data_IF_253273351453
#
_entry.id   IF_253273351453
#
_cell.length_a   1.000
_cell.length_b   1.000
_cell.length_c   1.000
_cell.angle_alpha   90.00
_cell.angle_beta   90.00
_cell.angle_gamma   90.00
#
_symmetry.space_group_name_H-M   'P 1'
#
loop_
_entity.id
_entity.type
_entity.pdbx_description
1 polymer ?
#
# COMPACT_ATOMS: atom_id res chain seq x y z
N UNK A 1 53.87 -76.17 -16.35
CA UNK A 1 53.55 -75.14 -17.16
C UNK A 1 52.50 -74.12 -16.50
N UNK A 2 52.64 -73.20 -15.47
CA UNK A 2 51.46 -72.37 -15.89
C UNK A 2 51.52 -71.05 -16.11
N UNK A 3 50.64 -70.58 -16.85
CA UNK A 3 49.79 -69.70 -18.23
C UNK A 3 49.50 -68.42 -17.05
N UNK A 4 50.14 -67.47 -17.06
CA UNK A 4 49.56 -66.36 -16.22
C UNK A 4 49.00 -65.54 -17.41
N UNK A 5 47.45 -64.99 -17.38
CA UNK A 5 46.86 -64.34 -18.26
C UNK A 5 46.81 -63.00 -17.68
N UNK A 6 47.63 -61.60 -17.92
CA UNK A 6 47.09 -60.45 -17.72
C UNK A 6 46.08 -59.93 -18.33
N UNK A 7 45.10 -59.28 -17.76
CA UNK A 7 44.17 -58.67 -17.83
C UNK A 7 44.44 -57.13 -17.67
N UNK A 8 44.05 -55.98 -19.03
CA UNK A 8 44.64 -54.87 -18.86
C UNK A 8 43.18 -54.24 -18.87
N UNK A 9 43.39 -53.62 -17.90
CA UNK A 9 42.40 -52.94 -17.38
C UNK A 9 42.22 -51.15 -17.79
N UNK A 10 41.35 -51.15 -19.05
CA UNK A 10 41.34 -49.47 -19.97
C UNK A 10 40.32 -49.02 -19.18
N UNK A 11 40.96 -47.78 -18.51
CA UNK A 11 40.07 -46.77 -17.85
C UNK A 11 39.90 -45.84 -18.72
N UNK A 12 38.50 -45.76 -19.19
CA UNK A 12 37.88 -44.78 -19.71
C UNK A 12 37.57 -43.67 -19.06
N UNK A 13 38.34 -42.61 -19.50
CA UNK A 13 37.96 -41.25 -18.74
C UNK A 13 36.43 -40.46 -19.74
N UNK A 14 35.22 -40.64 -18.79
CA UNK A 14 34.32 -39.89 -19.29
C UNK A 14 34.55 -38.51 -18.69
N UNK A 15 34.38 -37.68 -20.00
CA UNK A 15 34.73 -36.15 -19.99
C UNK A 15 33.45 -35.82 -19.55
N UNK A 16 32.64 -35.56 -18.52
CA UNK A 16 31.53 -34.43 -18.35
C UNK A 16 31.39 -33.35 -19.24
N UNK A 17 30.82 -33.09 -19.87
CA UNK A 17 30.83 -31.72 -20.79
C UNK A 17 29.28 -30.93 -19.76
N UNK A 18 30.19 -29.91 -18.72
CA UNK A 18 29.32 -29.04 -18.23
C UNK A 18 28.62 -28.25 -19.63
N UNK A 19 27.70 -28.74 -20.19
CA UNK A 19 27.02 -27.81 -20.94
C UNK A 19 26.32 -26.98 -19.96
N UNK A 20 26.51 -25.21 -19.75
CA UNK A 20 25.63 -23.93 -19.77
C UNK A 20 24.32 -24.32 -19.90
N UNK A 21 22.91 -25.02 -19.53
CA UNK A 21 22.09 -25.11 -19.90
C UNK A 21 21.46 -23.86 -19.13
N UNK A 22 21.56 -22.71 -19.61
CA UNK A 22 20.52 -21.42 -19.16
C UNK A 22 19.13 -22.03 -19.74
N UNK A 23 18.18 -22.64 -18.15
CA UNK A 23 16.96 -22.29 -18.27
C UNK A 23 16.42 -21.59 -19.70
N UNK A 24 15.32 -22.05 -20.45
CA UNK A 24 14.68 -21.09 -20.98
C UNK A 24 14.27 -20.16 -20.49
N UNK A 25 14.10 -18.54 -21.08
CA UNK A 25 13.44 -17.95 -20.61
C UNK A 25 12.13 -18.47 -20.60
N UNK A 26 11.33 -17.83 -19.61
CA UNK A 26 9.88 -17.95 -19.79
C UNK A 26 9.43 -17.22 -20.63
N UNK A 27 8.29 -17.75 -21.53
CA UNK A 27 7.71 -16.77 -22.87
C UNK A 27 7.14 -15.45 -21.95
N UNK A 28 7.12 -14.28 -22.32
CA UNK A 28 7.30 -12.99 -22.23
C UNK A 28 5.86 -13.01 -22.11
N UNK A 29 5.02 -12.85 -20.99
CA UNK A 29 3.46 -12.70 -20.70
C UNK A 29 3.28 -11.07 -21.55
N UNK A 30 2.67 -11.63 -22.11
CA UNK A 30 1.85 -9.88 -23.15
C UNK A 30 0.58 -9.76 -22.10
N UNK A 31 0.54 -8.70 -21.55
CA UNK A 31 -0.35 -8.03 -20.87
C UNK A 31 -0.83 -6.86 -21.62
N UNK A 32 -2.21 -7.24 -21.75
CA UNK A 32 -2.80 -6.08 -22.64
C UNK A 32 -2.97 -4.24 -21.86
N UNK A 33 -2.39 -4.41 -20.71
CA UNK A 33 -2.56 -3.13 -20.01
C UNK A 33 -1.25 -2.15 -20.76
N UNK A 34 -1.48 -0.91 -21.13
CA UNK A 34 -0.35 0.12 -21.45
C UNK A 34 0.61 0.48 -20.49
N UNK A 35 1.40 -0.46 -20.03
CA UNK A 35 2.51 -0.15 -19.15
C UNK A 35 3.97 0.45 -19.62
N UNK A 36 3.86 0.39 -20.87
CA UNK A 36 5.15 0.78 -21.73
C UNK A 36 5.01 2.47 -21.87
N UNK A 37 3.43 3.16 -21.52
CA UNK A 37 3.11 4.25 -21.56
C UNK A 37 3.63 5.30 -19.87
N UNK A 38 3.86 4.62 -18.79
CA UNK A 38 4.24 4.69 -17.71
C UNK A 38 5.62 5.09 -18.20
N UNK A 39 5.67 6.41 -17.15
CA UNK A 39 7.31 7.26 -17.39
C UNK A 39 8.05 6.75 -16.36
N UNK A 40 9.20 6.07 -15.91
CA UNK A 40 9.89 5.54 -14.67
C UNK A 40 11.34 6.67 -14.56
N UNK A 41 11.95 6.74 -13.72
CA UNK A 41 13.09 7.64 -14.06
C UNK A 41 14.48 6.50 -14.41
N UNK A 42 14.85 6.47 -14.70
CA UNK A 42 16.02 5.91 -15.47
C UNK A 42 16.56 4.76 -14.96
N UNK A 43 16.67 3.42 -15.20
CA UNK A 43 17.12 2.46 -14.37
C UNK A 43 16.30 1.63 -14.13
N UNK A 44 14.88 2.48 -13.65
CA UNK A 44 14.12 1.56 -12.96
C UNK A 44 12.94 0.57 -14.07
N UNK A 45 12.59 -0.29 -13.95
CA UNK A 45 11.51 -1.34 -14.42
C UNK A 45 10.68 -1.89 -14.00
N UNK A 46 9.16 -2.02 -14.81
CA UNK A 46 7.78 -2.22 -14.15
C UNK A 46 7.57 -3.48 -15.00
N UNK A 47 6.88 -4.17 -14.46
CA UNK A 47 6.51 -5.83 -15.04
C UNK A 47 5.15 -6.13 -14.50
N UNK A 48 4.08 -6.13 -14.43
CA UNK A 48 2.69 -6.83 -14.19
C UNK A 48 3.50 -8.27 -13.62
N UNK A 49 2.90 -8.06 -11.99
CA UNK A 49 2.99 -9.39 -10.82
C UNK A 49 1.61 -10.13 -11.56
N UNK A 50 0.69 -9.51 -11.21
CA UNK A 50 -0.53 -10.06 -11.53
C UNK A 50 -1.69 -9.64 -12.03
N UNK A 51 -2.56 -9.65 -12.80
CA UNK A 51 -3.98 -9.42 -13.58
C UNK A 51 -5.18 -10.15 -13.09
N UNK A 52 -5.86 -9.69 -13.36
CA UNK A 52 -7.37 -10.00 -12.92
C UNK A 52 -8.02 -10.15 -11.04
N UNK A 53 -7.10 -9.47 -10.42
CA UNK A 53 -7.03 -9.30 -8.82
C UNK A 53 -8.17 -7.57 -8.85
N UNK A 54 -9.30 -8.11 -8.96
CA UNK A 54 -10.45 -7.00 -8.93
C UNK A 54 -10.50 -6.32 -7.99
N UNK A 55 -10.23 -5.17 -8.01
CA UNK A 55 -10.49 -3.85 -7.32
C UNK A 55 -9.24 -3.99 -6.39
N UNK A 56 -8.39 -4.27 -6.80
CA UNK A 56 -7.06 -4.36 -5.96
C UNK A 56 -6.65 -2.92 -5.16
N UNK A 57 -6.50 -3.21 -3.77
CA UNK A 57 -6.24 -2.08 -2.82
C UNK A 57 -5.15 -2.47 -1.51
N UNK A 58 -5.34 -2.50 -0.64
CA UNK A 58 -4.26 -2.58 0.52
C UNK A 58 -3.77 -3.98 0.35
N UNK A 59 -2.12 -4.18 0.18
CA UNK A 59 -1.44 -5.28 -0.05
C UNK A 59 -0.38 -5.68 1.29
N UNK A 60 -0.75 -6.87 1.34
CA UNK A 60 0.02 -7.01 2.67
C UNK A 60 1.34 -8.25 2.79
N UNK A 61 2.41 -8.28 2.53
CA UNK A 61 3.19 -9.40 2.38
C UNK A 61 3.86 -10.54 3.55
N UNK A 62 3.34 -11.65 3.69
CA UNK A 62 3.57 -12.38 4.67
C UNK A 62 4.67 -13.00 4.53
N UNK A 63 5.62 -13.10 5.52
CA UNK A 63 6.83 -13.25 5.75
C UNK A 63 7.19 -14.83 4.78
N UNK A 64 6.17 -15.51 4.64
CA UNK A 64 6.69 -17.10 3.71
C UNK A 64 6.33 -16.36 2.01
N UNK A 65 5.81 -15.34 1.54
CA UNK A 65 5.60 -14.89 0.32
C UNK A 65 4.33 -14.83 -0.07
N UNK A 66 3.10 -14.99 0.71
CA UNK A 66 2.04 -14.76 -0.12
C UNK A 66 1.82 -13.31 0.40
N UNK A 67 1.39 -12.92 -0.99
CA UNK A 67 0.96 -11.60 -0.76
C UNK A 67 -0.71 -11.55 -0.73
N UNK A 68 -1.04 -11.14 0.01
CA UNK A 68 -2.85 -11.06 0.56
C UNK A 68 -3.08 -9.62 0.11
N UNK A 69 -4.43 -9.60 -0.33
CA UNK A 69 -5.10 -8.34 -1.15
C UNK A 69 -6.25 -8.09 -0.55
N UNK A 70 -6.66 -6.97 0.10
CA UNK A 70 -8.05 -6.46 0.21
C UNK A 70 -8.70 -5.89 -1.22
N UNK A 71 -9.96 -5.64 -1.11
CA UNK A 71 -10.88 -5.00 -1.74
C UNK A 71 -11.72 -3.72 -1.16
N UNK A 72 -12.13 -2.94 -2.11
CA UNK A 72 -13.27 -2.00 -1.40
C UNK A 72 -14.62 -2.61 -2.30
N UNK A 73 -14.72 -2.47 -3.54
CA UNK A 73 -16.13 -2.70 -3.95
C UNK A 73 -16.58 -4.21 -4.51
N UNK A 74 -15.32 -4.59 -5.14
CA UNK A 74 -15.95 -5.86 -5.09
C UNK A 74 -16.28 -7.02 -3.89
N UNK A 75 -15.45 -7.06 -2.77
CA UNK A 75 -16.20 -7.17 -1.71
C UNK A 75 -15.46 -8.34 -1.30
N UNK A 76 -14.22 -8.59 -1.98
CA UNK A 76 -13.59 -9.84 -1.83
C UNK A 76 -12.05 -9.68 -1.17
N UNK A 77 -11.27 -11.29 -0.80
CA UNK A 77 -10.02 -10.79 -0.05
C UNK A 77 -9.42 -12.36 -1.03
N UNK A 78 -8.37 -11.58 -1.85
CA UNK A 78 -7.00 -12.44 -2.15
C UNK A 78 -6.00 -12.83 -1.47
N UNK A 79 -5.59 -13.95 -1.94
CA UNK A 79 -4.53 -14.11 -1.67
C UNK A 79 -3.27 -15.02 -2.86
N UNK A 80 -2.01 -14.04 -2.77
CA UNK A 80 -1.38 -14.37 -4.57
C UNK A 80 -0.22 -14.67 -3.94
N UNK A 81 0.15 -16.50 -4.77
CA UNK A 81 1.57 -16.72 -4.52
C UNK A 81 2.24 -16.89 -5.52
N UNK A 82 3.54 -16.80 -6.08
CA UNK A 82 4.55 -16.80 -6.56
C UNK A 82 5.50 -17.94 -6.29
N UNK A 83 5.10 -19.08 -7.06
CA UNK A 83 5.39 -20.28 -6.37
C UNK A 83 6.74 -20.86 -7.15
N UNK A 84 7.59 -20.24 -8.37
CA UNK A 84 8.28 -20.58 -9.12
C UNK A 84 9.27 -19.51 -8.80
N UNK A 85 9.41 -18.50 -8.34
CA UNK A 85 10.24 -17.40 -8.32
C UNK A 85 10.38 -16.51 -9.30
N UNK A 86 10.00 -16.87 -10.11
CA UNK A 86 9.94 -15.38 -11.92
C UNK A 86 9.47 -14.18 -11.16
N UNK A 87 8.35 -13.85 -10.09
CA UNK A 87 8.03 -12.45 -9.71
C UNK A 87 6.93 -12.08 -10.35
N UNK A 88 6.24 -13.17 -10.77
CA UNK A 88 4.85 -12.84 -10.95
C UNK A 88 3.75 -14.11 -10.77
N UNK A 89 2.82 -13.83 -9.76
CA UNK A 89 2.22 -14.39 -8.92
C UNK A 89 1.47 -15.81 -10.26
N UNK A 90 1.68 -17.30 -9.87
CA UNK A 90 1.30 -18.07 -10.27
C UNK A 90 -0.41 -18.74 -10.18
N UNK A 91 -0.33 -18.30 -8.63
CA UNK A 91 -2.07 -18.33 -8.18
C UNK A 91 -2.41 -17.12 -7.44
N UNK A 92 -3.28 -17.46 -8.02
CA UNK A 92 -4.70 -16.35 -7.06
C UNK A 92 -5.53 -16.92 -6.57
N UNK A 93 -5.94 -16.72 -5.10
CA UNK A 93 -6.99 -17.81 -4.46
C UNK A 93 -7.72 -16.27 -3.62
N UNK A 94 -9.25 -16.77 -3.63
CA UNK A 94 -10.88 -15.60 -3.28
C UNK A 94 -10.77 -16.28 -2.21
N UNK A 95 -9.97 -15.72 -1.04
CA UNK A 95 -10.18 -16.49 0.51
C UNK A 95 -11.33 -16.16 0.94
N UNK A 96 -12.12 -14.85 0.37
CA UNK A 96 -13.57 -14.66 1.11
C UNK A 96 -14.07 -13.68 0.37
N UNK A 97 -15.65 -13.82 -0.08
CA UNK A 97 -17.08 -12.95 -1.23
C UNK A 97 -17.53 -12.77 0.00
N UNK A 98 -18.20 -11.73 -0.38
CA UNK A 98 -20.13 -10.97 0.22
C UNK A 98 -18.93 -10.11 1.58
N UNK A 99 -17.72 -10.06 1.52
CA UNK A 99 -17.33 -9.15 2.08
C UNK A 99 -17.67 -7.67 2.29
N UNK A 100 -17.67 -6.47 3.17
CA UNK A 100 -18.32 -5.34 3.19
C UNK A 100 -16.98 -4.34 3.26
N UNK A 101 -16.55 -3.78 2.20
CA UNK A 101 -15.25 -3.09 2.01
C UNK A 101 -13.94 -3.42 2.58
N UNK A 102 -13.35 -4.73 2.44
CA UNK A 102 -12.66 -5.99 3.19
C UNK A 102 -11.62 -4.83 2.46
N UNK A 103 -11.29 -3.69 2.86
CA UNK A 103 -9.94 -2.79 2.03
C UNK A 103 -8.57 -3.08 2.52
N UNK A 104 -8.58 -3.43 4.31
CA UNK A 104 -7.31 -2.88 5.10
C UNK A 104 -6.99 -5.01 5.02
N UNK A 105 -5.84 -4.86 4.79
CA UNK A 105 -5.13 -6.18 5.04
C UNK A 105 -4.34 -6.75 6.08
N UNK A 106 -3.64 -6.90 7.05
CA UNK A 106 -2.43 -6.95 7.62
C UNK A 106 -2.19 -8.43 8.45
N UNK A 107 -0.94 -9.31 8.27
CA UNK A 107 -0.74 -10.09 8.71
C UNK A 107 0.29 -10.28 9.97
N UNK A 108 0.11 -11.14 10.42
CA UNK A 108 0.81 -11.26 11.77
C UNK A 108 1.07 -12.31 12.76
N UNK A 109 1.66 -12.99 13.03
CA UNK A 109 2.04 -14.73 13.67
C UNK A 109 1.07 -15.69 13.18
N UNK A 110 0.81 -15.98 11.32
CA UNK A 110 0.27 -16.81 10.60
C UNK A 110 -1.21 -16.63 10.58
N UNK A 111 -1.67 -15.19 11.36
CA UNK A 111 -3.16 -14.61 10.82
C UNK A 111 -3.41 -13.65 10.47
N UNK A 112 -4.15 -13.74 9.56
CA UNK A 112 -4.31 -12.54 8.68
C UNK A 112 -5.80 -12.09 9.57
N UNK A 113 -5.29 -10.66 9.19
CA UNK A 113 -6.37 -9.86 9.70
C UNK A 113 -7.37 -8.80 8.67
N UNK A 114 -8.15 -8.77 8.57
CA UNK A 114 -8.93 -8.33 7.73
C UNK A 114 -9.53 -7.11 8.13
N UNK A 115 -10.04 -5.57 7.44
CA UNK A 115 -10.77 -4.54 8.60
C UNK A 115 -12.11 -4.31 7.22
N UNK A 116 -13.16 -5.01 7.37
CA UNK A 116 -14.53 -4.24 7.11
C UNK A 116 -14.59 -3.34 7.46
N UNK A 117 -15.31 -2.81 6.95
CA UNK A 117 -16.46 -1.05 7.09
C UNK A 117 -16.67 -1.20 8.45
N UNK A 118 -17.50 -1.86 9.11
CA UNK A 118 -17.56 -1.93 10.92
C UNK A 118 -17.19 -3.03 11.64
N UNK A 119 -16.11 -3.95 11.39
CA UNK A 119 -15.34 -4.56 11.89
C UNK A 119 -14.17 -5.27 11.41
N UNK A 120 -13.48 -5.62 12.57
CA UNK A 120 -12.12 -6.66 11.94
C UNK A 120 -12.47 -8.01 12.22
N UNK A 121 -11.37 -8.90 11.40
CA UNK A 121 -11.84 -9.96 11.29
C UNK A 121 -10.20 -10.66 11.16
N UNK A 122 -10.27 -12.06 11.62
CA UNK A 122 -8.87 -12.56 12.08
C UNK A 122 -9.02 -13.64 11.39
N UNK A 123 -8.25 -14.25 10.58
CA UNK A 123 -8.37 -15.84 9.99
C UNK A 123 -7.14 -15.96 10.43
N UNK A 124 -7.04 -17.28 11.42
CA UNK A 124 -5.88 -17.76 12.01
C UNK A 124 -5.35 -19.13 10.64
N UNK A 125 -4.02 -19.22 10.91
CA UNK A 125 -3.30 -20.41 10.26
C UNK A 125 -3.56 -20.26 8.58
N UNK A 126 -3.95 -18.89 7.93
CA UNK A 126 -4.45 -18.56 6.79
C UNK A 126 -3.57 -19.33 5.48
N UNK A 127 -1.93 -19.22 5.97
CA UNK A 127 -1.08 -20.14 4.65
C UNK A 127 -1.44 -21.07 4.67
N UNK A 128 -1.40 -22.05 5.79
CA UNK A 128 -2.12 -23.60 5.30
C UNK A 128 -3.38 -23.78 4.62
N UNK A 129 -3.96 -22.78 4.53
CA UNK A 129 -5.70 -22.86 4.18
C UNK A 129 -5.78 -22.25 2.86
N UNK A 130 -5.59 -21.73 2.05
CA UNK A 130 -5.29 -20.74 1.13
C UNK A 130 -6.51 -21.68 0.17
N UNK A 131 -6.33 -22.75 -0.24
CA UNK A 131 -7.52 -23.03 -0.68
C UNK A 131 -8.72 -23.64 0.20
N UNK A 132 -9.14 -23.46 1.05
CA UNK A 132 -10.21 -23.53 2.41
C UNK A 132 -9.69 -22.89 3.29
N UNK A 133 -10.33 -21.54 3.54
CA UNK A 133 -9.58 -20.88 4.34
C UNK A 133 -10.80 -21.32 5.47
N UNK A 134 -10.70 -21.17 6.96
CA UNK A 134 -10.99 -21.17 7.86
C UNK A 134 -12.07 -20.09 8.46
N UNK A 135 -13.54 -20.21 9.10
CA UNK A 135 -14.24 -19.42 9.52
C UNK A 135 -13.43 -18.43 9.67
N UNK A 136 -13.67 -16.91 9.72
CA UNK A 136 -12.87 -15.55 10.30
C UNK A 136 -13.81 -15.60 11.94
N UNK A 137 -12.87 -15.14 12.82
CA UNK A 137 -12.65 -14.76 14.02
C UNK A 137 -13.11 -13.45 13.72
N UNK A 138 -14.37 -12.74 14.46
CA UNK A 138 -14.51 -11.38 14.77
C UNK A 138 -14.03 -10.85 15.64
N UNK A 139 -12.89 -10.14 16.07
CA UNK A 139 -12.27 -9.88 16.80
C UNK A 139 -12.84 -8.13 17.43
N UNK A 140 -12.98 -7.61 16.91
CA UNK A 140 -14.04 -6.13 16.98
C UNK A 140 -14.65 -5.72 16.28
N UNK A 141 -15.97 -5.49 16.39
CA UNK A 141 -17.16 -5.05 15.75
C UNK A 141 -17.81 -3.88 16.14
N UNK A 142 -17.34 -2.69 16.78
CA UNK A 142 -17.99 -1.76 17.25
C UNK A 142 -17.78 -0.47 16.36
N UNK A 143 -16.82 -0.39 15.51
CA UNK A 143 -16.94 0.11 14.71
C UNK A 143 -18.04 0.73 13.57
N UNK A 144 -18.20 2.47 13.62
CA UNK A 144 -19.93 2.77 12.58
C UNK A 144 -19.45 2.23 11.45
N UNK A 145 -20.83 2.22 10.63
CA UNK A 145 -21.16 1.40 9.55
C UNK A 145 -21.75 2.51 8.73
N UNK A 146 -21.02 3.06 9.10
CA UNK A 146 -21.17 5.25 7.81
C UNK A 146 -20.44 4.27 6.63
N UNK A 147 -21.02 4.93 5.26
CA UNK A 147 -20.53 4.28 3.70
C UNK A 147 -19.63 5.27 3.44
N UNK A 148 -19.56 6.73 3.90
CA UNK A 148 -18.49 7.76 3.25
C UNK A 148 -17.28 6.85 4.50
N UNK A 149 -16.38 7.37 3.89
CA UNK A 149 -14.91 7.18 4.34
C UNK A 149 -14.97 5.86 5.10
N UNK A 150 -15.84 5.24 4.58
CA UNK A 150 -15.59 3.84 5.73
C UNK A 150 -15.20 2.48 5.76
N UNK A 151 -14.51 2.55 4.21
CA UNK A 151 -13.33 1.70 4.27
C UNK A 151 -11.88 1.94 5.19
N UNK A 152 -11.07 0.76 5.47
CA UNK A 152 -10.43 0.72 6.53
C UNK A 152 -8.91 0.81 5.96
N UNK A 153 -7.49 1.60 6.25
CA UNK A 153 -6.52 0.45 5.97
C UNK A 153 -5.92 0.17 7.07
N UNK A 154 -5.12 -1.16 7.24
CA UNK A 154 -4.74 -1.86 8.71
C UNK A 154 -3.35 -2.10 9.00
N UNK A 155 -2.69 -1.97 10.04
CA UNK A 155 -1.22 -2.02 10.15
C UNK A 155 -1.06 -2.56 11.47
N UNK A 156 0.05 -3.40 11.78
CA UNK A 156 0.69 -3.73 13.04
C UNK A 156 1.63 -2.44 13.33
N UNK A 157 1.40 -1.71 14.60
CA UNK A 157 2.77 -0.68 15.00
C UNK A 157 3.70 -1.41 15.82
N UNK A 158 4.83 -0.59 15.85
CA UNK A 158 5.86 -0.74 16.38
C UNK A 158 6.16 -1.79 17.81
N UNK A 159 4.53 -0.86 18.67
CA UNK A 159 4.60 -1.26 19.77
C UNK A 159 3.39 -2.79 19.98
N UNK A 160 3.26 -3.24 18.10
CA UNK A 160 2.62 -4.38 18.38
C UNK A 160 0.94 -4.59 18.24
N UNK A 161 0.49 -3.14 18.38
CA UNK A 161 -0.89 -2.92 18.37
C UNK A 161 -1.53 -3.02 16.86
N UNK A 162 -3.02 -3.15 16.62
CA UNK A 162 -3.47 -3.34 15.60
C UNK A 162 -3.78 -1.65 15.10
N UNK A 163 -3.44 -0.76 13.99
CA UNK A 163 -3.88 0.54 13.65
C UNK A 163 -5.42 0.17 13.04
N UNK A 164 -6.40 1.24 13.25
CA UNK A 164 -7.15 1.71 12.46
C UNK A 164 -7.90 2.85 12.17
N UNK A 165 -7.91 3.38 11.00
CA UNK A 165 -8.45 4.98 10.76
C UNK A 165 -9.57 4.60 11.03
N UNK A 166 -10.55 5.88 11.18
CA UNK A 166 -11.93 5.60 11.14
C UNK A 166 -11.99 6.91 10.85
N UNK A 167 -12.47 7.18 9.37
CA UNK A 167 -12.78 8.19 8.73
C UNK A 167 -13.97 9.43 9.15
N UNK A 168 -14.27 10.60 8.57
CA UNK A 168 -15.06 11.22 8.97
C UNK A 168 -16.10 10.93 7.98
N UNK A 169 -17.85 10.85 8.86
CA UNK A 169 -19.09 10.44 7.97
C UNK A 169 -19.69 11.11 6.85
N UNK A 170 -18.93 12.15 6.81
CA UNK A 170 -19.37 13.36 5.80
C UNK A 170 -18.32 13.60 5.23
N UNK A 171 -18.59 14.85 4.15
CA UNK A 171 -17.71 15.43 3.59
C UNK A 171 -16.52 16.64 4.65
N UNK A 172 -17.45 16.96 4.95
CA UNK A 172 -17.49 17.83 6.05
C UNK A 172 -18.69 18.52 7.55
N UNK A 173 -17.43 18.16 8.34
CA UNK A 173 -18.90 18.09 9.61
C UNK A 173 -18.29 18.14 11.11
N UNK A 174 -18.77 18.25 12.13
CA UNK A 174 -18.47 17.95 13.24
C UNK A 174 -19.48 16.76 13.82
N UNK A 175 -18.51 16.05 14.39
CA UNK A 175 -19.53 14.72 14.91
C UNK A 175 -19.28 14.91 15.95
N UNK A 176 -20.74 14.28 16.86
CA UNK A 176 -21.13 14.00 18.47
C UNK A 176 -20.08 12.80 18.60
N UNK A 177 -19.16 12.10 17.70
CA UNK A 177 -19.13 10.81 18.41
C UNK A 177 -17.60 11.13 17.91
N UNK A 178 -16.33 10.86 18.77
CA UNK A 178 -15.37 10.79 18.88
C UNK A 178 -14.90 10.26 18.05
N UNK A 179 -15.01 8.83 17.97
CA UNK A 179 -14.35 7.80 16.84
C UNK A 179 -14.47 8.42 15.73
N UNK A 180 -15.02 9.37 15.22
CA UNK A 180 -14.97 9.86 13.50
C UNK A 180 -14.06 10.78 13.69
N UNK A 181 -13.65 10.62 12.23
CA UNK A 181 -12.11 11.90 11.59
C UNK A 181 -11.14 11.01 13.09
N UNK A 182 -10.66 10.14 12.94
CA UNK A 182 -9.39 9.46 14.37
C UNK A 182 -9.05 8.28 13.78
N UNK A 183 -7.76 8.65 13.99
CA UNK A 183 -6.84 6.92 14.10
C UNK A 183 -7.19 6.46 15.36
N UNK A 184 -7.19 5.37 15.29
CA UNK A 184 -7.95 4.37 16.35
C UNK A 184 -6.65 2.80 16.57
N UNK A 185 -6.38 2.45 17.92
CA UNK A 185 -5.61 1.21 17.85
C UNK A 185 -6.24 -0.06 18.80
N UNK A 186 -5.62 -0.93 18.93
CA UNK A 186 -6.20 -1.86 19.65
C UNK A 186 -4.80 -2.78 19.80
N UNK A 187 -5.11 -4.28 20.86
CA UNK A 187 -4.77 -5.60 20.57
C UNK A 187 -4.71 -6.12 19.98
N UNK A 188 -4.02 -7.38 19.48
CA UNK A 188 -4.24 -7.98 18.21
C UNK A 188 -5.38 -8.94 18.52
N UNK A 189 -6.03 -9.12 19.82
CA UNK A 189 -7.43 -10.04 20.33
C UNK A 189 -8.57 -8.97 20.00
N UNK A 190 -8.84 -7.56 20.13
CA UNK A 190 -9.56 -6.26 19.98
C UNK A 190 -9.59 -5.64 21.16
N UNK A 191 -8.65 -6.00 22.14
CA UNK A 191 -8.68 -4.96 23.77
C UNK A 191 -8.15 -4.18 23.24
N UNK A 192 -8.44 -3.40 24.65
CA UNK A 192 -7.60 -2.10 24.92
C UNK A 192 -7.71 -1.22 23.93
N UNK A 193 -8.98 -1.17 23.09
CA UNK A 193 -8.97 -0.12 21.84
C UNK A 193 -8.96 1.30 22.43
N UNK A 194 -8.55 1.96 21.64
CA UNK A 194 -7.80 3.38 22.09
C UNK A 194 -8.19 4.29 20.99
N UNK A 195 -8.00 5.78 21.19
CA UNK A 195 -7.97 6.88 20.02
C UNK A 195 -6.97 6.99 20.07
N UNK A 196 -6.21 7.54 18.73
CA UNK A 196 -4.61 8.13 18.97
C UNK A 196 -4.55 9.13 18.39
N UNK A 197 -5.11 9.69 17.57
CA UNK A 197 -5.57 11.20 17.03
C UNK A 197 -6.36 11.23 16.53
N UNK A 198 -6.53 12.53 16.26
CA UNK A 198 -7.82 13.42 16.15
C UNK A 198 -7.68 14.16 14.93
N UNK A 199 -8.78 14.89 14.09
CA UNK A 199 -9.20 15.78 13.18
C UNK A 199 -8.44 14.86 11.73
N UNK A 200 -8.46 13.93 11.37
CA UNK A 200 -7.90 13.39 10.56
C UNK A 200 -9.19 13.09 9.45
N UNK A 201 -9.52 14.06 8.28
CA UNK A 201 -10.57 13.60 7.61
C UNK A 201 -10.75 12.16 7.05
N UNK A 202 -9.83 11.62 6.30
CA UNK A 202 -9.93 10.06 5.77
C UNK A 202 -8.38 9.90 4.99
N UNK A 203 -7.82 9.15 6.23
CA UNK A 203 -6.80 8.70 5.93
C UNK A 203 -7.13 6.80 5.53
N UNK A 204 -5.97 6.25 4.26
CA UNK A 204 -6.36 5.28 3.98
C UNK A 204 -5.04 4.74 3.33
N UNK A 205 -3.67 5.21 4.50
CA UNK A 205 -2.82 4.94 4.07
C UNK A 205 -1.50 5.39 4.98
N UNK A 206 -0.80 4.39 6.33
CA UNK A 206 0.06 5.19 7.31
C UNK A 206 1.17 3.87 7.08
N UNK A 207 2.33 4.77 7.83
CA UNK A 207 3.29 3.52 8.30
C UNK A 207 4.12 4.28 9.19
N UNK A 208 5.21 4.02 9.62
CA UNK A 208 6.45 4.07 10.53
C UNK A 208 7.54 4.54 9.99
N UNK A 209 7.86 5.37 10.69
CA UNK A 209 9.53 5.76 10.20
C UNK A 209 10.70 4.74 10.54
N UNK A 210 11.20 3.96 10.03
CA UNK A 210 12.26 3.03 10.35
C UNK A 210 13.11 3.06 11.57
N UNK A 211 13.44 4.18 11.58
CA UNK A 211 14.62 4.70 12.45
C UNK A 211 13.80 5.43 14.14
N UNK A 212 13.14 6.59 14.04
CA UNK A 212 12.30 6.76 14.87
C UNK A 212 10.61 6.47 15.58
N UNK A 213 10.30 5.12 14.83
CA UNK A 213 9.30 4.74 15.39
C UNK A 213 7.63 5.69 14.97
N UNK A 214 8.00 6.79 14.67
CA UNK A 214 6.81 7.96 14.46
C UNK A 214 5.77 7.59 13.09
N UNK A 215 4.75 7.52 13.62
CA UNK A 215 3.70 7.93 12.77
C UNK A 215 3.68 8.25 11.32
N UNK A 216 3.58 8.23 10.29
CA UNK A 216 3.25 9.08 9.22
C UNK A 216 2.18 8.64 8.10
N UNK A 217 1.08 9.80 7.86
CA UNK A 217 0.02 8.93 7.28
C UNK A 217 -0.36 10.16 6.32
N UNK A 218 -1.03 9.86 5.08
CA UNK A 218 -2.05 10.46 4.40
C UNK A 218 -2.65 10.95 4.63
N UNK A 219 -3.35 12.33 4.28
CA UNK A 219 -4.53 12.37 4.82
C UNK A 219 -5.54 13.28 3.52
N UNK A 220 -6.70 12.88 2.82
CA UNK A 220 -7.42 13.37 2.25
C UNK A 220 -8.58 14.67 2.45
N UNK A 221 -8.04 15.81 1.43
CA UNK A 221 -8.59 17.17 1.48
C UNK A 221 -10.33 16.67 1.46
N UNK A 222 -10.40 17.65 1.73
CA UNK A 222 -12.40 18.21 1.90
C UNK A 222 -12.36 18.72 0.54
N UNK A 223 -13.98 17.88 -0.40
CA UNK A 223 -14.07 18.01 -1.55
C UNK A 223 -14.63 19.47 -1.54
N UNK A 224 -15.18 20.17 -2.56
CA UNK A 224 -16.32 21.22 -3.09
C UNK A 224 -15.72 22.83 -2.61
N UNK A 225 -14.64 23.19 -2.32
CA UNK A 225 -13.81 24.32 -2.02
C UNK A 225 -12.83 25.02 -3.52
N UNK A 226 -13.17 24.01 -4.82
CA UNK A 226 -12.33 24.67 -5.82
C UNK A 226 -11.38 23.71 -6.44
N UNK A 227 -10.80 23.93 -7.63
CA UNK A 227 -9.99 22.82 -8.01
C UNK A 227 -8.93 22.94 -7.22
N UNK A 228 -7.98 24.02 -6.48
CA UNK A 228 -6.79 24.21 -6.19
C UNK A 228 -6.46 24.17 -4.45
N UNK A 229 -7.85 23.81 -4.32
CA UNK A 229 -7.91 24.23 -2.38
C UNK A 229 -8.66 22.97 -1.48
N UNK A 230 -8.42 22.38 -0.77
CA UNK A 230 -7.10 22.33 -0.19
C UNK A 230 -6.48 21.26 -0.48
N UNK A 231 -5.34 21.75 -0.41
CA UNK A 231 -4.16 20.30 -0.57
C UNK A 231 -4.33 19.26 0.38
N UNK A 232 -4.21 17.85 -0.06
CA UNK A 232 -4.15 16.51 0.51
C UNK A 232 -2.41 16.99 1.19
N UNK A 233 -2.77 15.64 2.51
CA UNK A 233 -1.37 15.81 3.28
C UNK A 233 -0.12 14.74 3.33
N UNK A 234 0.57 14.92 3.21
CA UNK A 234 1.34 13.93 4.30
C UNK A 234 2.01 14.38 5.66
N UNK A 235 1.20 13.42 6.76
CA UNK A 235 0.95 14.33 8.29
C UNK A 235 2.37 12.95 9.12
N UNK A 236 2.83 13.35 10.09
CA UNK A 236 3.84 12.79 11.28
C UNK A 236 3.19 13.41 12.53
N UNK A 237 2.97 12.33 13.16
CA UNK A 237 2.85 12.48 14.82
C UNK A 237 3.97 11.72 15.56
N UNK A 238 4.67 12.60 15.88
CA UNK A 238 5.91 11.72 16.68
C UNK A 238 4.94 11.09 18.34
N UNK A 239 3.48 11.85 18.30
CA UNK A 239 3.18 11.40 19.92
C UNK A 239 1.45 11.25 19.77
N UNK A 240 0.87 10.62 21.07
CA UNK A 240 -0.30 9.97 20.79
C UNK A 240 -0.82 11.21 21.14
N UNK A 241 -2.45 11.77 20.86
CA UNK A 241 -3.46 12.51 21.05
C UNK A 241 -2.91 13.88 20.64
N UNK A 242 -2.58 13.77 19.57
CA UNK A 242 -2.52 15.39 18.03
C UNK A 242 -3.60 15.26 17.43
N UNK A 243 -4.14 16.85 16.92
CA UNK A 243 -4.99 17.16 15.76
C UNK A 243 -4.80 17.73 15.11
N UNK A 244 -4.83 17.00 14.00
CA UNK A 244 -4.33 17.34 12.47
C UNK A 244 -5.43 18.65 11.77
N UNK A 245 -6.45 18.92 12.50
CA UNK A 245 -6.83 20.13 11.85
C UNK A 245 -8.83 19.82 11.24
N UNK A 246 -8.83 19.07 10.85
CA UNK A 246 -9.92 18.55 10.40
C UNK A 246 -11.41 18.38 11.58
N UNK A 247 -12.88 19.26 11.25
CA UNK A 247 -13.10 20.04 10.15
C UNK A 247 -13.00 21.34 10.52
N UNK A 248 -11.96 22.28 11.17
CA UNK A 248 -12.03 23.27 11.57
C UNK A 248 -10.89 24.21 10.43
N UNK A 249 -10.11 23.25 10.39
CA UNK A 249 -8.44 23.57 9.46
C UNK A 249 -8.20 22.56 8.34
N UNK A 250 -8.05 22.99 7.47
CA UNK A 250 -7.27 22.36 6.04
C UNK A 250 -5.79 22.89 6.04
N UNK A 251 -4.83 21.68 5.69
CA UNK A 251 -3.59 21.74 5.06
C UNK A 251 -3.01 22.85 6.14
N UNK A 252 -3.07 22.53 7.43
CA UNK A 252 -2.12 23.91 8.45
C UNK A 252 -2.51 25.21 8.61
N UNK A 253 -3.58 25.97 7.27
CA UNK A 253 -3.11 26.97 7.25
C UNK A 253 -4.51 28.01 6.58
N UNK A 254 -5.52 26.77 6.10
CA UNK A 254 -7.21 27.23 5.22
C UNK A 254 -7.65 26.71 6.16
N UNK A 255 -8.62 27.86 7.04
CA UNK A 255 -9.68 27.92 7.84
C UNK A 255 -10.78 27.35 6.88
N UNK A 256 -11.82 26.63 7.59
CA UNK A 256 -12.32 25.83 6.66
C UNK A 256 -13.99 27.12 6.75
N UNK A 257 -14.64 27.40 5.54
CA UNK A 257 -15.41 27.85 5.16
C UNK A 257 -16.72 28.27 6.11
N UNK A 258 -17.02 27.29 7.01
CA UNK A 258 -18.40 26.47 7.58
C UNK A 258 -17.79 26.54 9.54
N UNK A 259 -16.74 25.82 9.25
CA UNK A 259 -16.35 25.32 10.45
C UNK A 259 -15.48 26.16 11.30
N UNK A 260 -14.77 26.79 10.30
CA UNK A 260 -13.11 27.89 10.88
C UNK A 260 -13.25 29.17 11.85
N UNK A 261 -14.21 29.21 12.21
CA UNK A 261 -14.50 30.04 12.50
C UNK A 261 -14.68 29.54 13.81
N UNK A 262 -14.79 28.56 14.77
CA UNK A 262 -14.64 27.98 15.85
C UNK A 262 -13.51 27.82 16.57
N UNK A 263 -12.67 27.58 15.72
CA UNK A 263 -10.92 27.14 15.92
C UNK A 263 -10.47 27.55 15.21
N UNK A 264 -9.05 27.91 15.59
CA UNK A 264 -7.92 28.65 14.81
C UNK A 264 -6.84 27.67 14.18
N UNK A 265 -6.58 28.20 13.07
CA UNK A 265 -5.51 26.88 12.45
C UNK A 265 -4.46 26.36 13.63
N UNK A 266 -3.91 27.44 14.04
CA UNK A 266 -2.35 28.19 15.13
C UNK A 266 -3.31 26.83 16.28
N UNK A 267 -3.87 26.15 16.79
CA UNK A 267 -4.52 25.22 17.55
C UNK A 267 -4.19 23.49 17.15
N UNK A 268 -3.89 23.30 15.96
CA UNK A 268 -3.89 22.37 15.41
C UNK A 268 -2.23 21.84 14.63
N UNK A 269 -1.74 20.67 14.64
CA UNK A 269 -0.41 20.42 13.95
C UNK A 269 -1.04 19.97 12.37
N UNK A 270 0.38 21.09 12.18
CA UNK A 270 0.30 21.64 10.90
C UNK A 270 0.86 19.95 9.93
N UNK A 271 0.48 19.66 8.75
CA UNK A 271 0.95 18.35 8.10
C UNK A 271 2.56 19.17 8.00
N UNK A 272 3.26 17.63 7.73
CA UNK A 272 4.52 18.11 7.48
C UNK A 272 4.86 18.32 6.12
N UNK A 273 3.96 17.95 5.56
CA UNK A 273 4.02 18.39 3.52
C UNK A 273 2.11 18.28 3.01
N UNK A 274 2.33 19.59 2.48
CA UNK A 274 1.43 19.76 1.58
C UNK A 274 1.55 19.19 0.12
N UNK A 275 0.85 17.76 -0.24
CA UNK A 275 0.99 17.11 -1.42
C UNK A 275 -0.15 17.65 -2.17
N UNK A 276 -0.73 18.67 -2.48
CA UNK A 276 -1.36 18.72 -3.69
C UNK A 276 -2.94 18.71 -3.29
N UNK A 277 -3.61 19.79 -4.36
CA UNK A 277 -5.23 19.37 -4.12
C UNK A 277 -6.12 18.40 -4.81
N UNK A 278 -6.64 17.82 -4.30
CA UNK A 278 -7.48 16.68 -5.01
C UNK A 278 -6.30 15.16 -5.52
N UNK A 279 -5.27 15.04 -5.14
CA UNK A 279 -4.74 14.22 -5.61
C UNK A 279 -4.88 12.69 -5.28
N UNK A 280 -5.61 12.51 -4.24
CA UNK A 280 -6.41 11.65 -3.22
C UNK A 280 -5.32 10.76 -2.60
N UNK A 281 -4.25 11.05 -1.94
CA UNK A 281 -2.66 10.09 -1.60
C UNK A 281 -3.53 9.09 -0.42
N UNK A 282 -3.10 7.43 -1.27
CA UNK A 282 -3.19 6.65 0.03
C UNK A 282 -2.77 5.96 0.67
N UNK A 283 -1.92 4.99 -0.06
CA UNK A 283 -0.51 3.78 0.60
C UNK A 283 0.77 4.86 0.68
N UNK A 284 1.44 4.31 1.20
CA UNK A 284 2.67 4.84 1.43
C UNK A 284 3.54 3.95 2.26
N UNK A 285 5.15 4.16 1.51
CA UNK A 285 5.50 3.17 2.47
C UNK A 285 7.45 3.82 2.06
N UNK A 286 8.28 3.59 3.60
CA UNK A 286 9.01 4.28 3.63
C UNK A 286 10.10 2.90 3.03
N UNK A 287 11.18 3.78 1.41
CA UNK A 287 11.81 2.75 1.01
C UNK A 287 13.43 2.20 2.16
N UNK A 288 13.27 1.25 2.40
CA UNK A 288 14.33 0.76 3.46
C UNK A 288 15.62 -0.27 2.87
N UNK A 289 15.34 -0.81 1.86
CA UNK A 289 16.01 -1.84 1.01
C UNK A 289 16.85 -1.24 0.46
N UNK A 290 17.99 -2.04 -0.55
CA UNK A 290 19.11 -1.63 -0.95
C UNK A 290 19.13 -1.95 -2.96
N UNK A 291 17.72 -2.06 -3.03
CA UNK A 291 17.98 -2.66 -4.79
C UNK A 291 17.76 -1.11 -5.57
N UNK A 292 17.16 -0.03 -4.73
CA UNK A 292 17.72 1.40 -5.25
C UNK A 292 18.32 1.71 -5.21
N UNK A 293 18.54 2.89 -5.81
CA UNK A 293 19.88 3.98 -5.87
C UNK A 293 19.85 4.57 -4.21
N UNK A 294 20.80 5.16 -3.86
CA UNK A 294 20.96 5.04 -2.36
C UNK A 294 20.46 6.14 -1.99
N UNK A 295 19.63 6.79 -2.78
CA UNK A 295 18.85 8.27 -2.73
C UNK A 295 17.64 7.95 -2.84
N UNK A 296 17.53 6.97 -2.81
CA UNK A 296 15.80 6.68 -2.19
C UNK A 296 15.68 5.70 -1.15
N UNK A 297 16.93 5.53 -0.02
CA UNK A 297 16.54 4.82 0.69
C UNK A 297 16.17 6.29 1.80
N UNK A 298 15.01 5.55 2.75
CA UNK A 298 14.95 6.63 4.13
C UNK A 298 13.90 7.75 3.07
N UNK A 299 13.33 7.26 2.29
CA UNK A 299 12.37 8.17 1.49
C UNK A 299 11.19 7.77 1.44
N UNK A 300 9.94 8.69 1.51
CA UNK A 300 8.60 7.64 1.01
C UNK A 300 8.37 8.13 0.17
N UNK A 301 7.46 6.65 -0.78
CA UNK A 301 6.98 6.61 -2.03
C UNK A 301 5.75 6.25 -1.95
N UNK A 302 4.42 7.62 -2.08
CA UNK A 302 2.93 7.85 -2.00
C UNK A 302 2.65 7.30 -3.31
N UNK A 303 1.22 6.89 -3.21
CA UNK A 303 0.51 6.19 -4.12
C UNK A 303 -0.39 7.40 -4.04
N UNK A 304 -0.75 8.48 -5.25
CA UNK A 304 -2.28 9.09 -5.66
C UNK A 304 -3.02 8.90 -6.52
N UNK A 305 -4.50 8.19 -6.11
CA UNK A 305 -4.85 7.63 -6.65
C UNK A 305 -5.53 8.55 -7.69
N UNK A 306 -5.71 10.11 -6.83
CA UNK A 306 -6.18 10.73 -8.21
C UNK A 306 -7.53 10.90 -7.91
N UNK A 307 -7.88 12.24 -8.62
CA UNK A 307 -8.81 13.22 -8.13
C UNK A 307 -10.06 12.79 -8.87
N UNK A 308 -11.39 12.90 -8.36
CA UNK A 308 -12.53 12.90 -8.86
C UNK A 308 -13.56 14.11 -8.87
N UNK A 309 -13.08 15.17 -7.85
CA UNK A 309 -13.61 16.45 -8.03
C UNK A 309 -12.72 17.55 -8.31
N UNK A 310 -12.35 17.58 -9.49
CA UNK A 310 -11.66 18.04 -9.87
C UNK A 310 -11.97 18.82 -11.63
N UNK A 311 -12.16 20.22 -12.32
CA UNK A 311 -12.09 20.45 -13.58
C UNK A 311 -11.15 19.49 -14.70
N UNK A 312 -9.96 19.70 -14.18
CA UNK A 312 -8.36 18.87 -14.79
C UNK A 312 -8.27 17.67 -13.78
N UNK A 313 -8.36 16.27 -14.54
CA UNK A 313 -7.77 15.56 -13.45
C UNK A 313 -6.03 15.82 -12.87
N UNK A 314 -5.94 15.38 -11.64
CA UNK A 314 -4.28 15.67 -10.87
C UNK A 314 -4.09 14.33 -10.36
N UNK A 315 -3.05 13.64 -9.23
CA UNK A 315 -2.93 12.56 -9.55
C UNK A 315 -2.59 11.48 -10.43
N UNK A 316 -3.34 10.23 -9.83
CA UNK A 316 -2.46 9.23 -10.54
C UNK A 316 -1.50 8.84 -10.67
N UNK A 317 -0.58 8.54 -9.99
CA UNK A 317 0.65 8.19 -10.11
C UNK A 317 1.74 8.02 -9.13
N UNK A 318 2.77 7.13 -8.51
CA UNK A 318 3.22 7.70 -7.57
C UNK A 318 4.28 8.63 -7.45
N UNK A 319 4.54 9.10 -6.08
CA UNK A 319 5.36 9.97 -5.79
C UNK A 319 6.81 10.04 -4.94
N UNK A 320 7.73 10.15 -5.05
CA UNK A 320 8.33 10.39 -3.98
C UNK A 320 8.46 11.63 -2.73
N UNK A 321 8.69 11.63 -1.65
CA UNK A 321 8.67 12.57 -0.72
C UNK A 321 10.33 12.41 -0.02
N UNK A 322 11.27 13.04 -0.56
CA UNK A 322 12.43 13.36 -0.13
C UNK A 322 12.75 13.78 1.19
N UNK A 323 13.23 13.10 2.42
CA UNK A 323 13.65 13.34 3.40
C UNK A 323 15.22 13.73 4.03
N UNK A 324 14.94 14.53 4.71
CA UNK A 324 16.33 15.40 5.82
C UNK A 324 16.07 14.96 6.65
N UNK A 325 16.22 13.99 7.62
CA UNK A 325 15.31 13.51 9.19
C UNK A 325 14.01 13.55 8.74
N UNK A 326 13.66 14.37 9.89
CA UNK A 326 11.94 13.92 9.74
C UNK A 326 11.23 15.56 8.75
N UNK A 327 12.35 16.12 7.90
CA UNK A 327 11.59 17.28 7.06
C UNK A 327 11.48 16.64 5.93
N UNK A 328 10.53 16.61 5.29
CA UNK A 328 10.19 16.58 3.60
C UNK A 328 11.02 18.25 2.80
N UNK A 329 12.15 17.76 2.23
CA UNK A 329 12.58 18.42 1.34
C UNK A 329 12.22 18.84 -0.19
N UNK A 330 12.04 17.45 -0.71
CA UNK A 330 11.39 17.61 -2.17
C UNK A 330 10.17 16.59 -2.26
N UNK A 331 8.63 17.16 -2.83
CA UNK A 331 7.93 16.02 -3.61
C UNK A 331 7.63 15.62 -4.82
N UNK A 332 8.55 14.79 -5.44
CA UNK A 332 8.72 14.43 -7.10
C UNK A 332 7.92 13.14 -7.90
N UNK A 333 7.22 13.24 -8.84
CA UNK A 333 7.27 12.40 -9.74
C UNK A 333 7.75 11.07 -9.23
N UNK A 334 7.88 9.55 -9.07
CA UNK A 334 8.65 8.54 -8.80
C UNK A 334 7.88 7.60 -10.43
N UNK A 335 6.77 7.95 -10.61
CA UNK A 335 6.49 6.87 -11.58
C UNK A 335 5.07 7.93 -11.82
N UNK A 336 4.95 7.93 -13.41
CA UNK A 336 3.61 8.71 -13.86
C UNK A 336 3.17 7.68 -15.13
N UNK A 337 2.06 8.09 -15.72
CA UNK A 337 1.26 7.77 -17.03
C UNK A 337 -0.32 6.95 -17.12
N UNK A 338 -0.07 7.02 -15.50
CA UNK A 338 -1.77 5.92 -15.50
C UNK A 338 -3.16 7.43 -16.34
N UNK A 339 -2.43 8.32 -15.67
CA UNK A 339 -3.34 9.67 -16.49
C UNK A 339 -2.82 9.97 -18.37
N UNK A 340 -3.43 10.44 -18.97
CA UNK A 340 -3.06 11.08 -19.99
C UNK A 340 -2.91 12.58 -20.03
N UNK A 341 -2.07 12.82 -19.85
CA UNK A 341 -2.40 14.69 -19.74
C UNK A 341 -3.37 15.38 -20.78
N UNK A 342 -3.12 15.20 -21.70
CA UNK A 342 -3.70 15.62 -22.91
C UNK A 342 -4.94 15.65 -23.31
N UNK A 343 -5.48 14.00 -22.94
CA UNK A 343 -6.53 13.38 -23.57
C UNK A 343 -7.73 13.63 -21.98
N UNK A 344 -6.73 13.67 -20.76
CA UNK A 344 -7.82 13.54 -19.29
C UNK A 344 -7.82 12.10 -19.43
N UNK A 345 -7.60 10.86 -19.88
CA UNK A 345 -8.02 9.71 -20.19
C UNK A 345 -7.31 9.16 -19.06
N UNK A 346 -7.78 7.96 -18.40
CA UNK A 346 -6.98 7.80 -16.80
C UNK A 346 -7.07 5.90 -17.20
N UNK A 347 -6.35 5.26 -17.44
CA UNK A 347 -6.02 3.90 -17.48
C UNK A 347 -5.39 3.09 -16.45
N UNK A 348 -5.17 3.47 -15.43
CA UNK A 348 -5.02 2.90 -14.23
C UNK A 348 -4.76 3.95 -12.75
N UNK A 349 -5.28 3.39 -12.23
CA UNK A 349 -5.53 4.05 -10.30
C UNK A 349 -4.21 3.38 -9.45
N UNK A 350 -2.91 3.99 -8.82
CA UNK A 350 -2.75 3.64 -8.19
C UNK A 350 -3.20 3.60 -6.64
N UNK A 351 -3.21 2.45 -5.69
CA UNK A 351 -3.75 2.61 -4.43
C UNK A 351 -2.56 2.25 -3.36
N UNK A 352 -1.88 1.18 -3.41
CA UNK A 352 -1.11 0.92 -2.51
C UNK A 352 0.44 0.44 -2.43
N UNK A 353 1.15 0.42 -2.09
CA UNK A 353 2.73 0.12 -2.11
C UNK A 353 3.25 -1.04 -0.82
N UNK A 354 3.92 -1.79 -1.66
CA UNK A 354 4.59 -3.22 -0.60
C UNK A 354 5.91 -3.13 -0.66
N UNK A 355 6.90 -3.26 0.09
CA UNK A 355 8.23 -3.43 -0.19
C UNK A 355 8.54 -4.88 0.01
N UNK A 356 9.05 -5.39 -1.37
CA UNK A 356 9.27 -6.95 -0.97
C UNK A 356 10.69 -6.96 -0.69
N UNK A 357 10.70 -8.34 0.07
CA UNK A 357 12.31 -8.88 0.59
C UNK A 357 13.46 -8.58 -0.12
N UNK A 358 13.35 -8.94 -1.59
CA UNK A 358 14.31 -8.61 -2.38
C UNK A 358 14.93 -6.98 -2.70
N UNK A 359 13.59 -5.70 -2.25
CA UNK A 359 13.78 -4.69 -2.30
C UNK A 359 13.11 -4.04 -3.00
N UNK A 360 12.24 -4.66 -4.21
CA UNK A 360 11.39 -4.61 -5.25
C UNK A 360 10.06 -3.90 -4.50
N UNK A 361 9.22 -2.78 -5.42
CA UNK A 361 8.12 -2.45 -5.04
C UNK A 361 6.74 -3.06 -5.67
N UNK A 362 5.87 -3.58 -5.42
CA UNK A 362 4.24 -3.98 -5.36
C UNK A 362 3.40 -2.50 -5.19
N UNK A 363 2.54 -2.69 -6.58
CA UNK A 363 1.45 -1.15 -6.77
C UNK A 363 0.76 -2.39 -6.96
N UNK A 364 -0.22 -1.66 -5.99
CA UNK A 364 -1.80 -2.24 -6.67
C UNK A 364 -2.48 -1.11 -7.01
N UNK A 365 -3.21 -1.37 -7.77
CA UNK A 365 -4.50 -0.59 -8.97
C UNK A 365 -5.91 -1.40 -9.05
N UNK A 366 -6.55 -0.54 -8.65
CA UNK A 366 -8.15 -0.85 -8.25
C UNK A 366 -8.70 -0.19 -9.41
N UNK A 367 -8.27 0.16 -10.38
CA UNK A 367 -9.07 0.41 -11.82
C UNK A 367 -8.82 -0.51 -12.76
N UNK A 368 -7.25 -0.72 -13.04
CA UNK A 368 -6.49 -1.51 -14.16
C UNK A 368 -7.07 -3.27 -13.33
N UNK A 369 -7.25 -3.21 -12.08
CA UNK A 369 -7.47 -4.87 -11.94
C UNK A 369 -5.77 -5.68 -11.89
N UNK A 370 -5.15 -4.63 -11.52
CA UNK A 370 -3.31 -5.29 -11.71
C UNK A 370 -2.94 -4.89 -9.79
N UNK A 371 -1.75 -5.77 -10.42
CA UNK A 371 -0.71 -5.44 -8.92
C UNK A 371 0.78 -5.51 -10.22
N UNK A 372 1.46 -4.88 -10.07
CA UNK A 372 2.91 -4.33 -11.16
C UNK A 372 3.93 -4.38 -9.57
N UNK A 373 4.75 -4.53 -10.60
CA UNK A 373 6.37 -4.68 -9.66
C UNK A 373 7.51 -4.09 -10.15
N UNK A 374 7.85 -2.94 -9.58
CA UNK A 374 9.09 -2.13 -9.93
C UNK A 374 10.29 -2.65 -9.06
N UNK A 375 11.24 -2.70 -10.09
CA UNK A 375 12.60 -2.92 -9.87
C UNK A 375 13.90 -1.85 -10.22
N UNK A 376 14.79 -2.51 -10.04
CA UNK A 376 16.54 -1.12 -10.88
C UNK A 376 17.48 -2.02 -10.98
N UNK A 377 17.59 -1.60 -12.20
CA UNK A 377 18.80 -2.28 -12.73
C UNK A 377 20.34 -1.60 -12.65
N UNK A 378 20.90 -2.58 -12.10
CA UNK A 378 22.25 -1.58 -12.07
C UNK A 378 23.08 -1.66 -13.42
N UNK A 379 22.83 -2.37 -14.17
CA UNK A 379 23.49 -2.95 -15.23
C UNK A 379 23.46 -1.81 -16.58
N UNK A 380 23.05 -0.61 -16.11
CA UNK A 380 22.13 0.19 -17.56
C UNK A 380 23.05 1.66 -17.01
N UNK A 381 23.76 1.70 -16.35
CA UNK A 381 25.24 2.62 -15.79
C UNK A 381 26.12 2.47 -16.62
#
# INVERSE_FOLDING_TARGET
VKTRLYLFLAVGLLAAACGNINPPIPPLFESDLPIDSLQLPPGFKLQVFAEEVKNARSLELSPNGTLFVGTRGEGKLYALRDENGDFRADTVYTLAEDLTMPNGVAFRNGSLYVAERSRILRYDDIEAHLDNPPEPVVIYDQYPDEKQHGWKYIAFGPDGKLYVPVGAPCNVCESEEEIFASLTRMDPDGSNFEIVQHGIRNTVGFTWHPETGELWFTDNGRDRMGDDVPYCELNRAPENGMHFGFPYCHQGDVPDPEFGAKRDCSEFTPPAYKLGPHVAPLGLEFYTADQFPAEYRGNIIIAEHGSWNRSKKSGYRLMMATLNGNEVVSYEPFIEGWLNQESDDVWGRPVDVELMPDGSLLISDDFADAIYRVTYDNSAM
#
